data_IF_589372212194
#
_entry.id   IF_589372212194
#
_cell.length_a   1.000
_cell.length_b   1.000
_cell.length_c   1.000
_cell.angle_alpha   90.00
_cell.angle_beta   90.00
_cell.angle_gamma   90.00
#
_symmetry.space_group_name_H-M   'P 1'
#
loop_
_entity.id
_entity.type
_entity.pdbx_description
1 polymer ?
#
# COMPACT_ATOMS: atom_id res chain seq x y z
N UNK A 1 7.75 18.72 6.09
CA UNK A 1 6.20 18.88 5.86
C UNK A 1 5.92 18.23 7.15
N UNK A 2 4.40 18.29 7.61
CA UNK A 2 4.14 17.43 8.82
C UNK A 2 2.95 16.66 8.71
N UNK A 3 3.08 15.38 8.69
CA UNK A 3 1.93 14.57 8.68
C UNK A 3 0.91 13.57 10.00
N UNK A 4 0.01 13.83 9.57
CA UNK A 4 -0.87 13.04 11.12
C UNK A 4 -1.61 11.23 10.31
N UNK A 5 -0.27 10.60 10.36
CA UNK A 5 -0.22 9.42 9.96
C UNK A 5 -1.25 8.50 10.92
N UNK A 6 -2.75 8.73 11.02
CA UNK A 6 -3.46 8.25 12.50
C UNK A 6 -3.02 8.76 13.26
N UNK A 7 -2.18 7.98 14.45
CA UNK A 7 -1.83 8.49 15.68
C UNK A 7 -0.29 8.81 15.66
N UNK A 8 0.37 8.88 14.24
CA UNK A 8 1.35 9.17 14.16
C UNK A 8 2.01 10.86 13.88
N UNK A 9 2.77 11.17 14.02
CA UNK A 9 3.19 12.55 13.57
C UNK A 9 4.41 12.14 13.17
N UNK A 10 4.66 12.51 11.46
CA UNK A 10 5.73 11.95 10.83
C UNK A 10 6.04 13.40 10.19
N UNK A 11 7.32 13.82 10.41
CA UNK A 11 7.98 14.82 9.70
C UNK A 11 8.90 14.09 8.29
N UNK A 12 8.38 14.71 7.14
CA UNK A 12 8.86 14.44 5.96
C UNK A 12 9.87 15.68 5.86
N UNK A 13 10.78 15.53 5.29
CA UNK A 13 11.73 17.07 5.14
C UNK A 13 12.72 16.93 3.70
N UNK A 14 12.67 17.63 2.61
CA UNK A 14 14.25 17.99 1.15
C UNK A 14 13.99 19.11 1.38
N UNK A 15 15.50 19.34 0.77
CA UNK A 15 15.65 20.57 0.41
C UNK A 15 15.42 21.08 -0.76
N UNK A 16 14.76 19.46 -1.40
CA UNK A 16 14.35 19.83 -3.76
C UNK A 16 12.50 19.65 -3.49
N UNK A 17 12.60 21.09 -3.98
CA UNK A 17 11.28 21.13 -4.52
C UNK A 17 10.72 19.73 -5.12
N UNK A 18 11.29 19.44 -6.51
CA UNK A 18 10.42 18.19 -6.54
C UNK A 18 10.37 16.70 -5.66
N UNK A 19 10.91 16.50 -4.61
CA UNK A 19 10.74 15.59 -3.95
C UNK A 19 9.24 16.17 -3.11
N UNK A 20 9.25 17.26 -2.80
CA UNK A 20 8.56 17.95 -2.17
C UNK A 20 6.97 18.70 -2.69
N UNK A 21 7.19 18.26 -3.89
CA UNK A 21 5.97 18.34 -4.95
C UNK A 21 5.23 16.91 -4.93
N UNK A 22 5.65 15.73 -5.06
CA UNK A 22 5.56 14.47 -5.23
C UNK A 22 4.95 14.21 -3.57
N UNK A 23 5.60 14.22 -2.92
CA UNK A 23 5.04 14.33 -1.50
C UNK A 23 3.60 14.90 -1.28
N UNK A 24 3.57 16.72 -1.61
CA UNK A 24 2.36 17.48 -1.52
C UNK A 24 1.22 16.89 -2.09
N UNK A 25 1.54 16.14 -3.60
CA UNK A 25 0.52 15.17 -4.17
C UNK A 25 -0.36 13.85 -3.14
N UNK A 26 0.96 13.27 -3.17
CA UNK A 26 0.83 12.11 -2.46
C UNK A 26 -0.19 12.27 -0.80
N UNK A 27 0.43 12.80 -0.13
CA UNK A 27 -0.35 13.01 0.84
C UNK A 27 -1.09 14.30 1.27
N UNK A 28 -1.92 14.46 0.46
CA UNK A 28 -2.96 15.94 0.18
C UNK A 28 -3.95 15.16 1.03
N UNK A 29 -4.49 15.86 2.21
CA UNK A 29 -5.22 16.03 3.01
C UNK A 29 -5.00 15.63 4.02
N UNK A 30 -3.70 15.28 4.24
CA UNK A 30 -3.32 14.09 5.25
C UNK A 30 -2.01 15.41 6.17
N UNK A 31 -2.23 16.20 5.59
CA UNK A 31 -1.11 17.56 6.10
C UNK A 31 -1.44 18.06 7.29
N UNK A 32 -0.77 18.16 8.44
CA UNK A 32 -1.07 19.32 9.71
C UNK A 32 -0.06 20.39 9.50
N UNK A 33 -0.98 21.62 10.35
CA UNK A 33 0.16 22.59 10.70
C UNK A 33 1.62 21.59 11.97
N UNK A 34 2.81 22.73 11.63
CA UNK A 34 3.72 22.12 12.81
C UNK A 34 3.22 21.49 14.39
N UNK A 35 3.85 20.23 13.76
CA UNK A 35 3.69 19.62 15.58
C UNK A 35 4.40 20.28 16.92
N UNK A 36 4.16 19.71 17.65
CA UNK A 36 5.07 20.14 19.04
C UNK A 36 6.06 18.74 18.75
N UNK A 37 5.19 17.74 19.08
CA UNK A 37 5.95 16.18 19.11
C UNK A 37 5.98 15.56 17.77
N UNK A 38 7.38 14.67 16.85
CA UNK A 38 7.29 14.50 15.52
C UNK A 38 7.91 12.82 16.49
N UNK A 39 7.08 11.73 15.80
CA UNK A 39 6.78 10.43 16.31
C UNK A 39 8.36 9.43 15.32
N UNK A 40 8.36 9.79 14.12
CA UNK A 40 9.26 9.68 13.07
C UNK A 40 9.61 10.62 12.39
N UNK A 41 11.07 10.92 11.84
CA UNK A 41 11.47 11.64 10.97
C UNK A 41 12.44 10.76 9.37
N UNK A 42 11.71 11.76 8.84
CA UNK A 42 12.22 10.84 7.09
C UNK A 42 12.71 12.20 6.62
N UNK A 43 13.83 12.35 5.88
CA UNK A 43 14.83 12.81 5.12
C UNK A 43 15.11 12.38 3.69
N UNK A 44 14.86 12.95 2.58
CA UNK A 44 15.11 12.82 1.25
C UNK A 44 15.42 13.91 0.32
N UNK A 45 16.77 13.88 -0.40
CA UNK A 45 16.80 14.73 -0.84
C UNK A 45 17.50 14.09 -2.42
N UNK A 46 17.65 14.66 -3.85
CA UNK A 46 17.68 14.84 -4.95
C UNK A 46 19.22 15.19 -5.30
N UNK A 47 19.47 13.57 -5.98
CA UNK A 47 21.06 13.39 -6.35
C UNK A 47 20.71 13.23 -7.76
N UNK A 48 21.97 13.54 -8.17
CA UNK A 48 22.26 13.16 -9.92
C UNK A 48 22.76 11.24 -9.84
N UNK A 49 23.25 11.14 -9.46
CA UNK A 49 23.58 9.82 -9.30
C UNK A 49 23.30 8.71 -7.62
N UNK A 50 23.13 8.05 -7.48
CA UNK A 50 23.16 6.75 -6.12
C UNK A 50 24.69 7.12 -5.78
N UNK A 51 24.93 7.46 -4.39
CA UNK A 51 25.98 7.69 -3.92
C UNK A 51 26.69 6.01 -4.11
N UNK A 52 27.71 4.96 -3.48
CA UNK A 52 28.57 4.02 -4.17
C UNK A 52 27.57 2.91 -3.24
N UNK A 53 27.09 2.04 -2.89
CA UNK A 53 26.76 0.82 -2.70
C UNK A 53 27.31 0.49 -1.42
N UNK A 54 27.33 0.14 0.09
CA UNK A 54 28.26 -0.68 0.47
C UNK A 54 28.64 -1.67 0.16
N UNK A 55 30.23 -1.86 0.45
CA UNK A 55 31.12 -2.97 -0.12
C UNK A 55 30.52 -4.76 0.10
N UNK A 56 30.13 -4.64 1.56
CA UNK A 56 29.14 -5.92 2.01
C UNK A 56 28.23 -6.36 0.85
N UNK A 57 28.31 -8.24 0.81
CA UNK A 57 27.12 -8.36 0.13
C UNK A 57 25.86 -7.88 0.71
N UNK A 58 24.57 -7.78 0.63
CA UNK A 58 23.04 -7.65 0.96
C UNK A 58 22.47 -8.83 1.84
N UNK A 59 22.23 -8.40 3.06
CA UNK A 59 21.40 -9.28 4.12
C UNK A 59 20.09 -9.96 3.17
N UNK A 60 19.74 -9.11 2.17
CA UNK A 60 18.52 -9.17 1.77
C UNK A 60 18.31 -8.75 0.48
N UNK A 61 18.13 -9.82 -0.90
CA UNK A 61 17.83 -8.92 -1.99
C UNK A 61 15.80 -9.39 -2.22
N UNK A 62 15.46 -8.66 -2.57
CA UNK A 62 14.12 -9.06 -3.47
C UNK A 62 14.08 -9.92 -4.62
N UNK A 63 14.19 -11.06 -4.43
CA UNK A 63 13.83 -11.91 -5.87
C UNK A 63 12.98 -12.73 -6.70
N UNK A 64 11.50 -11.29 -6.56
CA UNK A 64 10.59 -11.30 -6.95
C UNK A 64 10.43 -11.16 -8.44
N UNK A 65 10.09 -12.27 -9.56
CA UNK A 65 10.68 -12.26 -10.95
C UNK A 65 9.49 -10.76 -11.53
N UNK A 66 10.35 -9.30 -11.68
CA UNK A 66 9.04 -8.84 -11.86
C UNK A 66 9.62 -9.11 -13.65
N UNK A 67 8.37 -8.42 -14.64
CA UNK A 67 8.59 -8.36 -16.37
C UNK A 67 9.51 -8.05 -16.90
N UNK A 68 10.95 -7.27 -16.17
CA UNK A 68 11.99 -6.65 -16.60
C UNK A 68 12.83 -6.85 -15.79
N UNK A 69 12.97 -7.14 -14.89
CA UNK A 69 13.88 -7.02 -13.45
C UNK A 69 14.36 -8.04 -11.97
N UNK A 70 15.31 -8.13 -11.42
CA UNK A 70 15.28 -8.55 -10.25
C UNK A 70 15.08 -7.89 -9.23
N UNK A 71 13.89 -8.12 -8.78
CA UNK A 71 13.17 -7.49 -7.38
C UNK A 71 13.49 -5.66 -7.29
N UNK A 72 12.99 -5.14 -6.27
CA UNK A 72 12.66 -3.82 -6.47
C UNK A 72 13.78 -3.08 -4.86
N UNK A 73 14.43 -4.11 -4.08
CA UNK A 73 14.62 -3.42 -3.04
C UNK A 73 16.17 -4.62 -2.92
N UNK A 74 16.98 -4.31 -2.85
CA UNK A 74 18.33 -4.92 -1.85
C UNK A 74 18.48 -4.50 -0.36
N UNK A 75 18.92 -5.21 0.87
CA UNK A 75 19.14 -3.96 2.40
C UNK A 75 20.55 -5.05 2.26
N UNK A 76 21.39 -3.59 2.98
CA UNK A 76 22.59 -3.60 3.25
C UNK A 76 22.87 -3.56 4.99
N UNK A 77 23.37 -4.59 5.84
CA UNK A 77 23.98 -3.68 7.06
C UNK A 77 24.92 -3.20 7.19
N UNK A 78 24.27 -2.18 8.26
CA UNK A 78 25.63 -0.96 8.39
C UNK A 78 25.82 -0.94 9.59
N UNK A 79 25.37 -1.72 10.66
CA UNK A 79 25.68 -1.68 11.87
C UNK A 79 24.29 -2.67 12.92
N UNK A 80 24.34 -3.00 14.22
CA UNK A 80 23.48 -3.91 14.87
C UNK A 80 22.08 -3.57 14.96
N UNK A 81 22.30 -2.25 14.34
CA UNK A 81 20.39 -1.31 14.15
C UNK A 81 20.52 -0.83 13.22
N UNK A 82 21.28 -0.87 12.41
CA UNK A 82 20.88 0.15 10.70
C UNK A 82 21.01 -0.58 9.94
N UNK A 83 20.43 -0.10 9.10
CA UNK A 83 20.36 -0.91 7.15
C UNK A 83 20.67 0.38 6.50
N UNK A 84 20.60 -0.50 5.13
CA UNK A 84 20.65 0.55 3.92
C UNK A 84 19.83 -0.33 3.03
N UNK A 85 18.61 0.46 2.80
CA UNK A 85 17.52 0.51 1.52
C UNK A 85 17.82 0.66 0.02
N UNK A 86 18.36 -0.19 -0.30
CA UNK A 86 18.91 0.20 -1.94
C UNK A 86 17.58 -0.20 -2.59
N UNK A 87 16.76 1.01 -3.14
CA UNK A 87 15.68 0.81 -4.09
C UNK A 87 16.48 0.60 -5.43
N UNK A 88 16.52 -0.36 -6.10
CA UNK A 88 17.43 -0.47 -7.77
C UNK A 88 16.79 0.06 -8.67
N UNK A 89 16.18 1.03 -8.50
CA UNK A 89 15.71 2.04 -9.81
C UNK A 89 15.46 3.45 -9.17
N UNK A 90 16.42 3.17 -8.20
CA UNK A 90 16.45 5.29 -7.76
C UNK A 90 16.25 5.36 -6.31
N UNK A 91 16.92 4.94 -5.12
CA UNK A 91 16.81 5.23 -4.05
C UNK A 91 18.25 4.92 -3.15
N UNK A 92 18.95 5.15 -2.20
CA UNK A 92 19.43 4.77 -1.07
C UNK A 92 18.52 5.11 0.13
N UNK A 93 18.66 4.31 0.96
CA UNK A 93 17.63 5.01 2.03
C UNK A 93 18.27 4.61 3.45
N UNK A 94 19.09 5.20 4.55
CA UNK A 94 19.22 4.49 5.89
C UNK A 94 18.50 4.84 6.86
N UNK A 95 17.85 3.67 7.67
CA UNK A 95 16.65 3.11 8.24
C UNK A 95 17.33 2.98 9.45
N UNK A 96 16.87 3.31 11.16
CA UNK A 96 17.27 2.33 12.14
C UNK A 96 16.70 1.52 12.38
N UNK A 97 16.74 -0.09 12.91
CA UNK A 97 15.89 -0.83 13.92
C UNK A 97 15.91 -0.82 15.11
N UNK A 98 16.37 0.37 15.61
CA UNK A 98 16.55 0.46 17.15
C UNK A 98 14.82 0.56 17.28
N UNK A 99 14.40 0.02 18.59
CA UNK A 99 13.21 0.31 19.15
C UNK A 99 13.16 1.58 19.90
N UNK A 100 14.32 1.68 20.61
CA UNK A 100 14.51 3.22 21.16
C UNK A 100 14.90 4.61 20.68
N UNK A 101 15.39 4.76 19.89
CA UNK A 101 15.75 5.93 19.16
C UNK A 101 14.40 6.80 19.16
N UNK A 102 14.76 7.92 19.42
CA UNK A 102 13.47 8.68 19.90
C UNK A 102 13.50 10.18 19.18
N UNK A 103 12.74 10.49 18.60
CA UNK A 103 12.37 9.97 17.21
C UNK A 103 13.20 9.25 16.60
N UNK A 104 13.33 7.91 15.87
CA UNK A 104 13.69 7.96 14.57
C UNK A 104 14.02 8.94 13.23
N UNK A 105 15.05 8.53 13.15
CA UNK A 105 15.45 9.23 12.08
C UNK A 105 15.83 8.95 10.37
N UNK A 106 14.95 8.62 9.56
CA UNK A 106 15.21 8.01 7.98
C UNK A 106 15.73 8.86 7.37
N UNK A 107 16.87 8.46 6.77
CA UNK A 107 17.38 9.89 5.98
C UNK A 107 17.98 8.83 4.40
N UNK A 108 17.99 9.61 3.50
CA UNK A 108 18.32 8.87 2.41
C UNK A 108 17.91 9.94 1.06
N UNK A 109 18.58 9.51 -0.19
CA UNK A 109 18.44 10.33 -1.49
C UNK A 109 17.46 9.11 -2.64
N UNK A 110 17.05 10.21 -3.15
CA UNK A 110 16.39 9.61 -4.55
C UNK A 110 17.25 10.09 -5.86
N UNK A 111 17.01 9.35 -7.23
CA UNK A 111 17.57 9.97 -8.73
C UNK A 111 16.30 10.92 -8.74
N UNK A 112 16.20 11.39 -10.36
CA UNK A 112 14.98 11.22 -10.98
C UNK A 112 13.94 10.25 -10.94
N UNK A 113 14.62 9.20 -11.66
CA UNK A 113 13.41 8.12 -12.29
C UNK A 113 12.79 7.56 -11.03
N UNK A 114 13.08 8.31 -10.17
CA UNK A 114 12.18 7.87 -8.40
C UNK A 114 11.11 8.89 -8.38
N UNK A 115 11.12 9.73 -8.66
CA UNK A 115 10.05 10.89 -8.63
C UNK A 115 8.83 10.39 -9.27
N UNK A 116 8.27 9.21 -9.77
CA UNK A 116 7.26 8.74 -10.33
C UNK A 116 5.85 8.69 -9.70
N UNK A 117 4.90 8.85 -9.57
CA UNK A 117 4.06 9.37 -8.45
C UNK A 117 3.16 7.81 -7.70
N UNK A 118 3.99 6.53 -8.26
CA UNK A 118 3.98 5.35 -7.35
C UNK A 118 5.08 5.20 -6.97
N UNK A 119 6.44 5.59 -7.35
CA UNK A 119 7.70 5.06 -7.26
C UNK A 119 8.12 5.75 -5.64
N UNK A 120 7.75 6.96 -5.62
CA UNK A 120 8.24 7.68 -4.36
C UNK A 120 6.94 7.09 -2.88
N UNK A 121 6.02 7.05 -3.60
CA UNK A 121 4.98 6.10 -2.92
C UNK A 121 5.68 4.84 -2.11
N UNK A 122 6.27 4.38 -2.58
CA UNK A 122 6.76 2.72 -2.29
C UNK A 122 8.19 3.15 -1.55
N UNK A 123 8.66 3.68 -2.28
CA UNK A 123 10.42 4.54 -1.17
C UNK A 123 9.76 5.19 -0.15
N UNK A 124 9.22 5.79 0.24
CA UNK A 124 8.51 6.26 1.29
C UNK A 124 8.26 5.62 2.30
N UNK A 125 7.30 5.10 1.79
CA UNK A 125 6.16 3.73 3.20
C UNK A 125 7.27 2.60 3.39
N UNK A 126 8.26 2.23 2.22
CA UNK A 126 9.21 0.92 2.99
C UNK A 126 10.44 1.49 3.23
N UNK A 127 10.61 2.61 3.41
CA UNK A 127 11.43 3.46 4.17
C UNK A 127 10.92 3.48 5.53
N UNK A 128 9.57 4.02 5.76
CA UNK A 128 9.14 4.36 6.77
C UNK A 128 8.53 2.74 7.62
N UNK A 129 8.84 2.08 7.57
CA UNK A 129 8.49 0.27 7.47
C UNK A 129 8.68 -0.19 8.59
N UNK A 130 10.13 0.39 8.86
CA UNK A 130 10.64 -0.56 10.08
C UNK A 130 10.35 0.62 11.14
N UNK A 131 10.31 1.57 11.34
CA UNK A 131 9.57 2.83 12.31
C UNK A 131 8.19 2.28 12.88
N UNK A 132 7.33 2.29 11.82
CA UNK A 132 5.99 1.64 11.63
C UNK A 132 5.91 0.73 12.20
N UNK A 133 6.61 -0.46 12.37
CA UNK A 133 6.24 -2.22 12.99
C UNK A 133 6.69 -1.71 14.25
N UNK A 134 7.91 -0.74 14.80
CA UNK A 134 8.00 -0.53 16.24
C UNK A 134 6.58 0.08 16.94
N UNK A 135 5.50 0.51 16.59
CA UNK A 135 4.46 1.13 16.85
C UNK A 135 3.27 0.43 16.25
N UNK A 136 3.27 -0.79 15.98
CA UNK A 136 2.17 -1.65 15.80
C UNK A 136 1.13 -1.40 14.78
N UNK A 137 1.80 -0.53 13.31
CA UNK A 137 1.50 0.00 12.49
C UNK A 137 2.08 -1.61 10.94
N UNK A 138 1.34 -2.23 10.03
CA UNK A 138 2.26 -2.98 9.70
C UNK A 138 1.53 -3.51 8.21
N UNK A 139 2.38 -3.07 7.17
CA UNK A 139 2.63 -2.65 5.93
C UNK A 139 1.81 -4.51 4.94
N UNK A 140 0.88 -4.41 4.25
CA UNK A 140 0.23 -5.18 3.32
C UNK A 140 0.13 -4.72 1.70
N UNK A 141 1.16 -4.93 0.95
CA UNK A 141 0.66 -4.52 -0.76
C UNK A 141 -1.17 -5.41 -1.07
N UNK A 142 -1.94 -4.04 -0.75
CA UNK A 142 -3.17 -4.69 -1.33
C UNK A 142 -4.24 -3.12 -1.46
N UNK A 143 -5.33 -3.33 -2.45
CA UNK A 143 -5.92 -2.41 -2.44
C UNK A 143 -7.16 -2.82 -1.45
N UNK A 144 -7.64 -1.50 -0.66
CA UNK A 144 -8.60 -2.31 0.65
C UNK A 144 -9.91 -0.93 0.66
N UNK A 145 -11.03 -1.11 0.56
CA UNK A 145 -12.30 -0.49 0.68
C UNK A 145 -12.64 -0.81 2.03
N UNK A 146 -13.77 -0.03 2.37
CA UNK A 146 -14.78 -0.23 3.36
C UNK A 146 -16.02 -0.23 2.97
N UNK A 147 -17.28 -0.77 3.55
CA UNK A 147 -18.57 -0.35 3.55
C UNK A 147 -19.19 -1.20 4.76
N UNK A 148 -19.91 -0.11 5.24
CA UNK A 148 -20.97 -0.48 6.45
C UNK A 148 -20.14 -0.92 7.52
N UNK A 149 -18.88 -0.45 7.69
CA UNK A 149 -17.73 -0.61 9.16
C UNK A 149 -16.80 -1.79 9.01
N UNK A 150 -16.86 -2.71 7.85
CA UNK A 150 -16.49 -3.83 7.36
C UNK A 150 -15.15 -3.75 6.30
N UNK A 151 -14.31 -4.26 6.23
CA UNK A 151 -13.11 -3.52 5.48
C UNK A 151 -13.15 -4.82 4.29
N UNK A 152 -12.98 -4.55 3.19
CA UNK A 152 -12.48 -5.65 1.66
C UNK A 152 -11.35 -5.77 1.56
N UNK A 153 -10.36 -6.38 1.92
CA UNK A 153 -9.25 -6.64 1.06
C UNK A 153 -8.80 -6.97 -0.33
N UNK A 154 -8.38 -6.85 -1.31
CA UNK A 154 -7.87 -7.17 -2.67
C UNK A 154 -6.47 -7.03 -3.02
N UNK A 155 -6.09 -8.78 -2.63
CA UNK A 155 -4.82 -8.99 -2.74
C UNK A 155 -4.27 -9.48 -3.49
N UNK A 156 -3.14 -9.66 -4.43
CA UNK A 156 -2.37 -10.12 -6.00
C UNK A 156 -1.05 -9.45 -6.13
N UNK A 157 -0.34 -9.83 -7.45
CA UNK A 157 0.45 -9.42 -7.91
C UNK A 157 0.01 -8.26 -8.53
N UNK A 158 0.57 -7.36 -9.48
CA UNK A 158 0.88 -6.18 -10.11
C UNK A 158 0.27 -6.65 -11.05
N UNK A 159 -0.69 -6.15 -12.01
CA UNK A 159 -1.58 -6.43 -13.12
C UNK A 159 -2.45 -7.72 -13.06
N UNK A 160 -2.90 -7.97 -11.66
CA UNK A 160 -4.06 -8.74 -11.47
C UNK A 160 -5.62 -8.41 -11.21
N UNK A 161 -5.46 -7.09 -11.54
CA UNK A 161 -6.97 -6.18 -11.56
C UNK A 161 -7.08 -5.98 -10.03
N UNK A 162 -6.36 -5.64 -8.91
CA UNK A 162 -6.63 -5.33 -7.87
C UNK A 162 -7.13 -3.71 -7.86
N UNK A 163 -6.59 -2.73 -8.42
CA UNK A 163 -6.99 -1.24 -8.80
C UNK A 163 -8.11 -1.24 -9.50
N UNK A 164 -8.23 -2.05 -10.45
CA UNK A 164 -10.00 -1.75 -11.17
C UNK A 164 -10.91 -2.42 -10.64
N UNK A 165 -10.46 -3.35 -9.85
CA UNK A 165 -11.66 -3.66 -9.00
C UNK A 165 -12.07 -3.11 -8.10
N UNK A 166 -11.25 -2.32 -6.99
CA UNK A 166 -11.13 -1.92 -6.49
C UNK A 166 -11.77 -0.08 -6.72
N UNK A 167 -11.31 0.27 -7.54
CA UNK A 167 -11.59 1.53 -8.30
C UNK A 167 -13.51 1.10 -8.12
N UNK A 168 -13.95 -0.12 -8.89
CA UNK A 168 -15.53 -0.65 -9.01
C UNK A 168 -15.68 -0.40 -7.70
N UNK A 169 -15.61 -0.71 -6.71
CA UNK A 169 -16.85 -0.68 -5.37
C UNK A 169 -16.15 0.78 -4.76
N UNK A 170 -15.82 2.06 -4.98
CA UNK A 170 -15.79 3.16 -4.55
C UNK A 170 -16.83 3.54 -5.60
N UNK A 171 -17.14 3.36 -6.93
CA UNK A 171 -17.94 3.75 -7.73
C UNK A 171 -19.16 3.01 -7.34
N UNK A 172 -19.58 1.79 -6.92
CA UNK A 172 -20.80 0.99 -5.87
C UNK A 172 -20.87 1.98 -4.69
N UNK A 173 -20.43 2.51 -4.17
CA UNK A 173 -20.52 3.31 -2.81
C UNK A 173 -19.81 2.83 -1.92
N UNK A 174 -18.54 2.47 -1.89
CA UNK A 174 -17.49 1.66 -1.06
C UNK A 174 -16.91 3.00 -0.52
N UNK A 175 -16.17 3.12 0.76
CA UNK A 175 -15.37 4.35 0.93
C UNK A 175 -13.40 3.32 0.48
N UNK A 176 -12.63 4.42 0.05
CA UNK A 176 -11.78 4.33 -0.22
C UNK A 176 -10.66 3.85 1.44
N UNK A 177 -9.86 2.81 1.74
CA UNK A 177 -9.12 2.65 2.90
C UNK A 177 -7.35 2.42 2.22
N UNK A 178 -7.13 1.91 1.38
CA UNK A 178 -5.95 2.27 0.65
C UNK A 178 -5.84 1.83 -0.63
N UNK A 179 -4.78 1.80 -1.68
CA UNK A 179 -4.76 1.30 -3.27
C UNK A 179 -3.32 0.12 -3.22
N UNK A 180 -2.27 0.88 -3.06
CA UNK A 180 -1.35 0.36 -2.58
C UNK A 180 -0.18 -0.44 -1.54
N UNK A 181 -0.65 0.59 -0.80
CA UNK A 181 -0.17 0.73 0.78
C UNK A 181 -1.11 0.52 1.85
N UNK A 182 -1.26 -0.69 2.15
CA UNK A 182 -2.29 -0.24 3.03
C UNK A 182 -1.30 -1.06 4.49
N UNK A 183 -1.80 0.29 5.60
CA UNK A 183 -1.51 0.04 7.11
C UNK A 183 -2.49 -1.36 7.80
N UNK A 184 -2.08 -2.12 8.41
CA UNK A 184 -2.96 -2.98 9.29
C UNK A 184 -2.16 -2.71 10.71
N UNK A 185 -3.47 -2.22 11.87
CA UNK A 185 -3.44 -1.91 13.01
C UNK A 185 -4.12 -3.54 13.86
N UNK A 186 -3.61 -3.88 14.84
CA UNK A 186 -4.19 -4.66 15.88
C UNK A 186 -4.94 -4.11 16.65
N UNK A 187 -6.19 -4.49 17.00
CA UNK A 187 -7.07 -3.83 18.71
C UNK A 187 -7.33 -5.20 18.70
N UNK A 188 -8.35 -4.85 19.97
CA UNK A 188 -8.95 -5.82 20.63
C UNK A 188 -9.64 -6.70 20.33
N UNK A 189 -10.49 -6.38 19.39
CA UNK A 189 -11.66 -7.17 18.64
C UNK A 189 -10.99 -7.82 17.04
N UNK A 190 -9.90 -7.53 16.86
CA UNK A 190 -9.41 -7.96 15.35
C UNK A 190 -8.16 -7.13 14.93
N UNK A 191 -7.65 -7.50 13.43
CA UNK A 191 -7.04 -6.40 12.89
C UNK A 191 -8.48 -5.49 12.04
N UNK A 192 -8.32 -4.08 11.92
CA UNK A 192 -8.42 -3.14 11.16
C UNK A 192 -7.44 -3.01 9.68
N UNK A 193 -7.90 -2.43 9.13
CA UNK A 193 -7.61 -1.71 8.09
C UNK A 193 -7.59 -0.28 8.31
N UNK A 194 -6.35 0.61 7.67
CA UNK A 194 -6.11 2.08 7.98
C UNK A 194 -6.67 2.86 6.61
N UNK A 195 -7.40 3.48 6.74
CA UNK A 195 -7.31 5.12 5.50
C UNK A 195 -5.56 5.23 5.46
N UNK A 196 -5.40 5.05 4.38
CA UNK A 196 -3.90 5.41 4.24
C UNK A 196 -3.88 6.24 2.42
N UNK A 197 -3.06 7.41 3.24
CA UNK A 197 -2.86 8.13 1.50
C UNK A 197 -1.92 7.48 0.61
N UNK A 198 -2.09 8.04 -0.55
CA UNK A 198 -1.31 7.49 -1.60
C UNK A 198 -1.84 8.05 -2.74
N UNK A 199 -0.94 7.71 -4.19
CA UNK A 199 -1.45 7.77 -5.27
C UNK A 199 -2.07 6.78 -5.98
N UNK A 200 -3.28 6.33 -7.19
CA UNK A 200 -3.72 5.67 -8.10
C UNK A 200 -3.57 5.74 -9.49
N UNK A 201 -2.95 4.65 -10.06
CA UNK A 201 -2.51 5.09 -11.08
C UNK A 201 -3.33 4.42 -12.25
N UNK A 202 -4.04 4.67 -12.86
CA UNK A 202 -5.49 4.24 -13.80
C UNK A 202 -5.02 4.22 -15.01
N UNK A 203 -5.17 2.88 -15.35
CA UNK A 203 -4.67 2.06 -16.97
C UNK A 203 -5.54 2.67 -18.07
N UNK A 204 -5.74 2.94 -19.15
CA UNK A 204 -6.78 3.19 -20.09
C UNK A 204 -7.78 2.02 -20.26
N UNK A 205 -7.17 0.60 -19.95
CA UNK A 205 -8.35 -0.10 -19.96
C UNK A 205 -9.12 -0.28 -18.63
N UNK A 206 -8.59 0.48 -17.90
CA UNK A 206 -9.38 0.74 -16.39
C UNK A 206 -11.05 1.57 -16.85
N UNK A 207 -10.72 2.32 -17.86
CA UNK A 207 -11.64 3.67 -18.24
C UNK A 207 -12.65 2.91 -19.40
N UNK A 208 -12.40 1.91 -19.98
CA UNK A 208 -12.99 1.04 -20.76
C UNK A 208 -13.97 -0.21 -20.11
N UNK A 209 -13.43 -0.14 -19.23
CA UNK A 209 -14.33 -1.36 -18.22
C UNK A 209 -15.23 -0.53 -17.13
N UNK A 210 -14.78 0.44 -16.71
CA UNK A 210 -15.87 1.48 -16.02
C UNK A 210 -15.66 2.97 -16.76
N UNK A 211 -16.65 2.79 -17.64
CA UNK A 211 -16.62 4.17 -18.33
C UNK A 211 -16.87 5.55 -17.29
N UNK A 212 -18.04 4.99 -15.97
CA UNK A 212 -18.14 5.86 -14.83
C UNK A 212 -17.18 6.72 -13.91
N UNK A 213 -15.84 6.13 -14.24
CA UNK A 213 -14.48 6.85 -13.70
C UNK A 213 -14.35 8.47 -14.47
N UNK A 214 -14.54 8.45 -15.50
CA UNK A 214 -14.29 9.02 -16.25
C UNK A 214 -14.97 10.72 -16.14
N UNK A 215 -16.46 10.93 -15.78
CA UNK A 215 -17.63 11.55 -15.13
C UNK A 215 -16.75 11.62 -13.37
N UNK A 216 -16.44 10.32 -12.98
CA UNK A 216 -15.88 10.75 -11.52
C UNK A 216 -14.88 11.54 -11.04
N UNK A 217 -13.91 10.95 -11.65
CA UNK A 217 -12.88 12.11 -11.73
C UNK A 217 -12.65 13.30 -12.82
N UNK A 218 -13.27 13.85 -13.18
CA UNK A 218 -13.69 15.10 -14.20
C UNK A 218 -11.96 14.95 -14.85
N UNK A 219 -11.74 13.56 -15.62
CA UNK A 219 -10.64 13.55 -16.23
C UNK A 219 -10.70 13.25 -17.66
N UNK A 220 -9.73 13.47 -18.82
CA UNK A 220 -9.57 13.10 -19.85
C UNK A 220 -8.22 12.32 -19.94
N UNK A 221 -8.23 10.90 -20.46
CA UNK A 221 -7.23 9.98 -20.84
C UNK A 221 -7.16 10.35 -21.83
N UNK A 222 -5.76 10.92 -21.89
CA UNK A 222 -5.37 10.79 -23.84
C UNK A 222 -4.43 9.55 -23.92
N UNK A 223 -4.90 8.94 -23.64
CA UNK A 223 -4.33 7.21 -24.25
C UNK A 223 -3.42 6.55 -23.15
N UNK A 224 -2.77 7.34 -22.32
CA UNK A 224 -1.82 7.24 -21.08
C UNK A 224 -2.72 6.73 -19.78
N UNK A 225 -1.82 6.03 -18.72
CA UNK A 225 -2.14 6.27 -17.08
C UNK A 225 -2.48 7.36 -16.91
N UNK A 226 -3.56 7.50 -16.31
CA UNK A 226 -3.93 8.61 -15.48
C UNK A 226 -3.67 8.80 -13.73
N UNK A 227 -2.66 9.28 -13.36
CA UNK A 227 -2.23 9.30 -12.08
C UNK A 227 -3.41 10.24 -11.24
N UNK A 228 -4.25 10.09 -10.49
CA UNK A 228 -4.58 10.51 -9.42
C UNK A 228 -4.36 10.21 -7.99
N UNK A 229 -4.80 11.30 -6.96
CA UNK A 229 -4.03 11.29 -5.73
C UNK A 229 -5.63 10.46 -4.75
N UNK A 230 -5.78 9.90 -3.79
CA UNK A 230 -6.39 9.18 -2.98
C UNK A 230 -7.31 10.09 -2.54
N UNK A 231 -6.92 11.24 -2.04
CA UNK A 231 -7.79 12.54 -1.84
C UNK A 231 -8.54 13.14 -3.15
N UNK A 232 -8.39 12.87 -3.98
CA UNK A 232 -9.13 13.09 -5.37
C UNK A 232 -10.50 12.78 -5.38
N UNK A 233 -9.57 10.90 -5.32
CA UNK A 233 -10.82 9.80 -5.36
C UNK A 233 -12.05 9.65 -4.19
N UNK A 234 -11.34 10.16 -3.11
CA UNK A 234 -12.00 10.47 -1.86
C UNK A 234 -13.03 11.55 -1.82
N UNK A 235 -12.78 12.47 -2.94
CA UNK A 235 -13.30 13.78 -2.90
C UNK A 235 -13.62 14.26 -1.60
N UNK A 236 -12.19 14.22 -0.39
CA UNK A 236 -11.71 14.67 0.79
C UNK A 236 -12.62 13.73 1.81
N UNK A 237 -13.49 12.96 1.38
CA UNK A 237 -14.15 12.17 2.72
C UNK A 237 -13.41 10.79 2.61
N UNK A 238 -12.33 11.01 3.97
CA UNK A 238 -11.91 9.73 4.16
C UNK A 238 -12.45 8.69 5.28
N UNK A 239 -12.35 7.49 5.04
CA UNK A 239 -13.12 6.33 5.58
C UNK A 239 -12.37 6.44 6.54
N UNK A 240 -13.35 5.79 8.05
CA UNK A 240 -12.61 4.97 9.39
C UNK A 240 -11.94 4.01 9.18
N UNK A 241 -11.25 3.85 10.16
CA UNK A 241 -10.52 2.41 10.32
C UNK A 241 -12.06 1.41 10.56
N UNK A 242 -12.00 0.39 9.44
CA UNK A 242 -12.58 -0.74 9.44
C UNK A 242 -11.76 -2.00 10.13
N UNK A 243 -12.57 -2.64 10.25
CA UNK A 243 -12.14 -4.02 10.70
C UNK A 243 -12.08 -5.40 9.50
N UNK A 244 -11.19 -5.53 9.20
CA UNK A 244 -10.83 -6.62 8.32
C UNK A 244 -11.94 -8.25 7.87
N UNK A 245 -12.44 -8.46 7.44
CA UNK A 245 -13.59 -9.10 6.82
C UNK A 245 -13.66 -10.27 5.73
N UNK A 246 -12.73 -9.72 4.90
CA UNK A 246 -12.77 -10.24 3.59
C UNK A 246 -11.91 -9.98 2.89
N UNK A 247 -11.07 -10.81 2.24
CA UNK A 247 -9.67 -11.24 1.51
C UNK A 247 -10.25 -11.61 0.39
N UNK A 248 -9.73 -10.59 -1.10
CA UNK A 248 -10.08 -11.42 -2.29
C UNK A 248 -8.80 -11.95 -3.56
N UNK A 249 -8.86 -12.84 -4.09
CA UNK A 249 -7.44 -12.83 -4.38
C UNK A 249 -8.29 -12.95 -6.11
N UNK A 250 -7.70 -12.01 -6.85
CA UNK A 250 -8.37 -11.50 -8.14
C UNK A 250 -7.37 -12.46 -9.11
N UNK A 251 -8.64 -13.07 -10.16
CA UNK A 251 -7.76 -14.01 -11.24
C UNK A 251 -8.36 -13.69 -12.56
N UNK A 252 -7.99 -12.82 -13.55
CA UNK A 252 -8.70 -12.43 -14.74
C UNK A 252 -9.18 -13.44 -15.46
N UNK A 253 -10.20 -13.39 -15.87
CA UNK A 253 -11.06 -14.27 -16.99
C UNK A 253 -11.56 -13.70 -17.61
N UNK A 254 -11.04 -13.05 -18.86
CA UNK A 254 -11.67 -12.29 -19.69
C UNK A 254 -12.42 -12.56 -20.89
N UNK A 255 -12.47 -13.86 -21.09
CA UNK A 255 -13.85 -14.77 -21.60
C UNK A 255 -14.78 -15.23 -21.14
N UNK A 256 -14.94 -14.91 -19.82
CA UNK A 256 -16.05 -15.03 -18.80
C UNK A 256 -16.79 -13.55 -18.79
N UNK A 257 -18.22 -13.90 -19.28
CA UNK A 257 -19.02 -12.21 -19.01
C UNK A 257 -19.07 -12.38 -17.76
N UNK A 258 -19.51 -13.57 -16.77
CA UNK A 258 -19.57 -12.65 -15.75
C UNK A 258 -18.90 -13.59 -14.26
N UNK A 259 -18.70 -12.47 -13.68
CA UNK A 259 -17.68 -12.67 -12.21
C UNK A 259 -18.10 -13.35 -11.28
N UNK A 260 -17.07 -14.20 -10.26
CA UNK A 260 -18.24 -15.06 -9.60
C UNK A 260 -16.54 -15.25 -8.35
N UNK A 261 -17.16 -15.50 -6.98
CA UNK A 261 -16.80 -16.10 -6.03
C UNK A 261 -16.61 -17.44 -6.01
N UNK A 262 -15.16 -17.65 -5.49
CA UNK A 262 -14.96 -19.17 -5.36
C UNK A 262 -14.50 -18.89 -3.61
N UNK A 263 -14.66 -19.91 -2.22
CA UNK A 263 -13.81 -19.94 -1.80
C UNK A 263 -12.57 -20.49 -1.43
N UNK A 264 -11.69 -19.86 -1.15
CA UNK A 264 -9.97 -19.85 -1.04
C UNK A 264 -9.45 -20.62 0.10
N UNK A 265 -8.14 -20.84 0.39
CA UNK A 265 -7.66 -21.62 0.89
C UNK A 265 -6.81 -20.52 1.45
N UNK A 266 -7.02 -21.01 3.34
CA UNK A 266 -6.61 -19.94 4.09
C UNK A 266 -4.90 -19.81 3.97
N UNK A 267 -4.50 -21.02 4.00
CA UNK A 267 -2.73 -21.24 3.65
C UNK A 267 -2.69 -20.43 2.36
N UNK A 268 -3.20 -20.83 1.20
CA UNK A 268 -2.20 -20.15 0.10
C UNK A 268 -2.76 -18.30 0.29
N UNK A 269 -3.84 -18.37 1.01
CA UNK A 269 -4.16 -16.66 1.63
C UNK A 269 -2.83 -16.11 2.11
N UNK A 270 -2.35 -16.62 3.17
CA UNK A 270 -1.54 -16.34 4.38
C UNK A 270 0.04 -16.68 3.22
N UNK A 271 0.19 -17.69 2.21
CA UNK A 271 1.43 -17.18 1.82
C UNK A 271 1.35 -15.82 0.90
N UNK A 272 0.15 -16.00 0.00
CA UNK A 272 0.07 -14.79 -0.39
C UNK A 272 0.06 -13.59 -0.19
N UNK A 273 0.01 -13.05 1.78
CA UNK A 273 -0.05 -12.21 2.42
C UNK A 273 1.20 -11.75 2.71
N UNK A 274 2.33 -12.59 2.82
CA UNK A 274 3.64 -12.98 3.10
C UNK A 274 4.08 -12.77 2.10
N UNK A 275 3.78 -12.92 0.44
CA UNK A 275 4.60 -12.43 -0.44
C UNK A 275 4.07 -10.86 -0.64
N UNK A 276 3.43 -10.38 -0.39
CA UNK A 276 2.81 -8.71 -0.71
C UNK A 276 3.09 -8.25 0.23
N UNK A 277 3.93 -8.46 1.45
CA UNK A 277 4.72 -7.59 2.49
C UNK A 277 5.52 -7.41 2.12
N UNK A 278 6.15 -5.98 2.31
CA UNK A 278 7.55 -5.34 1.81
C UNK A 278 8.79 -5.85 3.30
N UNK A 279 8.38 -6.74 4.42
CA UNK A 279 9.64 -6.79 5.46
C UNK A 279 10.00 -8.25 5.52
N UNK A 280 10.21 -8.91 4.87
CA UNK A 280 10.82 -10.31 5.16
C UNK A 280 11.98 -10.43 5.85
N UNK A 281 13.31 -8.74 5.87
CA UNK A 281 14.30 -8.51 5.92
C UNK A 281 14.57 -8.00 7.88
N UNK A 282 13.50 -7.59 8.40
CA UNK A 282 13.70 -7.29 9.57
C UNK A 282 13.30 -8.20 10.63
N UNK A 283 14.41 -9.39 11.34
CA UNK A 283 14.34 -10.50 11.77
C UNK A 283 13.81 -10.22 13.12
N UNK A 284 14.23 -8.56 13.94
CA UNK A 284 13.44 -8.30 14.90
C UNK A 284 11.90 -8.39 15.09
N UNK A 285 11.32 -7.98 13.74
CA UNK A 285 9.64 -7.95 13.67
C UNK A 285 9.13 -8.85 13.20
N UNK A 286 9.93 -9.69 12.57
CA UNK A 286 9.70 -10.63 11.75
C UNK A 286 8.52 -11.81 12.24
N UNK A 287 8.75 -12.40 13.58
CA UNK A 287 8.13 -12.50 14.01
C UNK A 287 6.32 -12.33 14.58
N UNK A 288 6.64 -10.83 15.09
CA UNK A 288 5.30 -10.16 14.94
C UNK A 288 4.52 -9.75 13.42
N UNK A 289 5.58 -9.66 12.58
CA UNK A 289 4.39 -9.41 11.06
C UNK A 289 3.76 -10.62 10.59
N UNK A 290 4.58 -12.08 11.06
CA UNK A 290 4.14 -13.11 10.75
C UNK A 290 2.72 -13.36 11.43
N UNK A 291 2.72 -13.10 12.55
CA UNK A 291 1.79 -13.15 13.44
C UNK A 291 0.13 -12.62 12.84
N UNK A 292 0.71 -11.17 12.57
CA UNK A 292 -0.44 -10.30 12.13
C UNK A 292 -0.96 -11.02 10.70
N UNK A 293 0.20 -10.83 9.92
CA UNK A 293 -0.85 -11.96 8.58
C UNK A 293 -1.08 -13.45 8.81
N UNK A 294 -1.02 -14.21 10.15
CA UNK A 294 -1.76 -15.28 10.53
C UNK A 294 -3.18 -14.90 10.91
N UNK A 295 -3.14 -13.99 12.24
CA UNK A 295 -4.27 -13.45 12.02
C UNK A 295 -5.42 -12.98 11.35
N UNK A 296 -4.73 -12.36 10.50
CA UNK A 296 -5.74 -11.44 9.06
C UNK A 296 -6.23 -12.96 8.32
N UNK A 297 -5.67 -13.74 7.96
CA UNK A 297 -6.02 -15.13 7.12
C UNK A 297 -7.23 -16.05 7.86
N UNK A 298 -7.08 -15.83 9.36
CA UNK A 298 -7.83 -16.65 10.38
C UNK A 298 -9.14 -15.32 10.69
N UNK A 299 -9.25 -14.55 10.63
CA UNK A 299 -10.20 -13.67 10.81
C UNK A 299 -11.33 -13.04 9.57
N UNK A 300 -10.31 -13.71 7.99
CA UNK A 300 -11.35 -13.37 7.26
C UNK A 300 -12.05 -14.25 6.28
N UNK A 301 -12.84 -14.27 5.50
CA UNK A 301 -13.19 -15.19 4.58
C UNK A 301 -13.10 -14.82 3.36
N UNK A 302 -12.05 -15.74 2.62
CA UNK A 302 -11.52 -15.71 1.76
C UNK A 302 -12.12 -16.74 0.17
N UNK A 303 -11.83 -15.38 -0.60
CA UNK A 303 -12.45 -15.46 -2.26
C UNK A 303 -11.46 -15.59 -3.16
N UNK A 304 -11.50 -16.49 -3.91
CA UNK A 304 -10.97 -16.52 -5.45
C UNK A 304 -11.81 -15.61 -6.32
N UNK A 305 -11.31 -14.37 -7.00
CA UNK A 305 -12.43 -13.28 -7.40
C UNK A 305 -12.07 -13.45 -8.77
N UNK A 306 -12.67 -14.29 -9.65
CA UNK A 306 -12.83 -14.35 -10.56
C UNK A 306 -13.55 -13.31 -11.64
N UNK A 307 -12.37 -12.65 -12.30
CA UNK A 307 -13.14 -11.28 -12.70
C UNK A 307 -13.13 -11.51 -14.51
N UNK A 308 -14.59 -11.44 -14.51
CA UNK A 308 -15.14 -11.38 -15.85
C UNK A 308 -15.19 -10.23 -16.58
N UNK A 309 -15.73 -9.66 -17.81
CA UNK A 309 -16.31 -8.51 -18.41
C UNK A 309 -17.08 -7.94 -17.13
N UNK A 310 -17.81 -8.30 -16.58
CA UNK A 310 -18.96 -7.26 -15.66
C UNK A 310 -17.99 -6.97 -14.41
N UNK A 311 -16.80 -6.44 -14.81
CA UNK A 311 -16.44 -5.56 -13.28
C UNK A 311 -16.95 -4.17 -12.97
N UNK A 312 -18.34 -3.76 -13.21
CA UNK A 312 -18.88 -2.96 -12.55
C UNK A 312 -19.93 -3.22 -12.03
N UNK A 313 -20.68 -4.93 -12.08
CA UNK A 313 -21.42 -5.60 -11.18
C UNK A 313 -20.61 -6.27 -9.76
N UNK A 314 -18.69 -5.40 -9.24
CA UNK A 314 -18.34 -6.19 -8.26
C UNK A 314 -18.94 -6.05 -6.60
N UNK A 315 -19.19 -4.89 -6.88
CA UNK A 315 -19.93 -3.77 -5.75
C UNK A 315 -21.26 -5.34 -5.26
N UNK A 316 -22.04 -5.44 -5.71
CA UNK A 316 -23.22 -5.81 -5.89
C UNK A 316 -23.33 -7.45 -5.26
N UNK A 317 -21.92 -8.02 -6.46
CA UNK A 317 -21.33 -9.45 -6.09
C UNK A 317 -20.82 -9.39 -4.35
N UNK A 318 -19.73 -8.39 -4.05
CA UNK A 318 -19.26 -8.55 -2.72
C UNK A 318 -19.78 -8.10 -1.91
N UNK A 319 -20.86 -7.42 -2.15
CA UNK A 319 -21.55 -7.23 -1.05
C UNK A 319 -22.69 -8.17 -0.45
N UNK A 320 -23.43 -8.92 -1.24
CA UNK A 320 -24.19 -10.34 -1.19
C UNK A 320 -23.64 -11.62 -0.30
N UNK A 321 -22.25 -11.70 -0.65
CA UNK A 321 -21.45 -12.65 0.19
C UNK A 321 -21.47 -11.92 1.60
N UNK A 322 -21.26 -10.78 1.82
CA UNK A 322 -20.90 -9.91 3.12
C UNK A 322 -22.74 -9.99 3.79
N UNK A 323 -23.85 -9.72 3.49
CA UNK A 323 -24.91 -10.40 3.88
C UNK A 323 -25.40 -11.81 4.63
N UNK A 324 -24.73 -12.83 3.97
CA UNK A 324 -25.38 -14.29 4.04
C UNK A 324 -23.95 -14.48 5.31
N UNK A 325 -23.04 -13.55 5.57
CA UNK A 325 -21.76 -13.83 7.14
C UNK A 325 -22.15 -13.06 7.83
N UNK A 326 -23.21 -12.07 7.90
CA UNK A 326 -23.73 -11.54 9.09
C UNK A 326 -24.99 -11.95 9.75
N UNK A 327 -25.73 -12.67 8.70
CA UNK A 327 -26.78 -14.00 9.38
C UNK A 327 -26.42 -15.42 10.24
N UNK A 328 -25.13 -15.45 10.23
CA UNK A 328 -24.22 -16.41 11.46
C UNK A 328 -23.60 -16.18 12.44
#
# INVERSE_FOLDING_TARGET
>A
MYLQLHRLTIHLNSEDTAVNQVWQWLFSGWRVDQSAQVDIRLQMNLVGELPPLPTSPPVFTDSRPLPDDIGVLSVYAAGPDVVWLHYHDGALVQASLAATASPPTIRGVVIPSALTYGRLEDITFTSLAPALRRRSYYLVHAFAATKDGRAVLIVGASGSGKTTSGLSLLLGGWQLLANDILLLENRDDGLYALPTPGGVSIRPNTFDLLPALRDWLTVRSSGGSVAVSAQQLTRGQWAEPARVDMILLPQIEATRPCSHLQPANRAITFVRLLEESADRWDTAALTAHVNVMEQLSRQTAVYHLHLGQDVAKLPELIAGVGKVMGDK
#
